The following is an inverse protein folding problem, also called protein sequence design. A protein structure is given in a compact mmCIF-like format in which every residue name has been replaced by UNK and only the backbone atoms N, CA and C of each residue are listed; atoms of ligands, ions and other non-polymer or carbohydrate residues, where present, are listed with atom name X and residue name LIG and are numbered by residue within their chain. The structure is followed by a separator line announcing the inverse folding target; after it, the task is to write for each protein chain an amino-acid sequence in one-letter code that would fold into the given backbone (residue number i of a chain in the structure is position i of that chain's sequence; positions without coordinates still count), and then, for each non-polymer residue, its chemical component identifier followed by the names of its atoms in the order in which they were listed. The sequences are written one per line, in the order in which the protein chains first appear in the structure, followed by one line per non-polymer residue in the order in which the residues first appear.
data_IF_330321364902
#
_entry.id   IF_330321364902
#
_cell.length_a   1.000
_cell.length_b   1.000
_cell.length_c   1.000
_cell.angle_alpha   90.00
_cell.angle_beta   90.00
_cell.angle_gamma   90.00
#
_symmetry.space_group_name_H-M   'P 1'
#
loop_
_entity.id
_entity.type
_entity.pdbx_description
1 polymer ?
#
# COMPACT_ATOMS: atom_id res chain seq x y z
N UNK A 1 13.50 -19.12 -3.95
CA UNK A 1 13.27 -18.29 -3.21
C UNK A 1 12.72 -17.73 -3.21
N UNK A 2 12.77 -17.42 -2.80
CA UNK A 2 12.24 -16.31 -2.60
C UNK A 2 11.69 -15.54 -2.03
N UNK A 3 11.75 -15.26 -1.72
CA UNK A 3 10.63 -14.51 -1.51
C UNK A 3 10.79 -13.75 -0.90
N UNK A 4 10.25 -13.00 -1.26
CA UNK A 4 9.66 -12.54 -1.46
C UNK A 4 8.45 -11.52 -1.25
N UNK A 5 8.99 -10.96 -1.49
CA UNK A 5 7.67 -10.81 -0.90
C UNK A 5 7.91 -9.00 -0.47
N UNK A 6 8.56 -8.24 0.37
CA UNK A 6 8.41 -6.70 -0.08
C UNK A 6 8.97 -6.54 -1.01
N UNK A 7 8.43 -6.54 -2.36
CA UNK A 7 8.89 -5.42 -3.46
C UNK A 7 8.28 -4.71 -3.82
N UNK A 8 9.14 -3.47 -4.59
CA UNK A 8 8.79 -2.38 -5.19
C UNK A 8 7.39 -2.29 -5.56
N UNK A 9 6.33 -1.61 -5.29
CA UNK A 9 5.09 -1.67 -6.07
C UNK A 9 4.38 -0.27 -6.46
N UNK A 10 3.51 -0.86 -7.00
CA UNK A 10 2.77 0.72 -7.35
C UNK A 10 1.42 1.15 -6.25
N UNK A 11 0.87 2.08 -5.99
CA UNK A 11 0.15 2.16 -5.12
C UNK A 11 -1.21 1.90 -5.13
N UNK A 12 -1.16 1.84 -6.43
CA UNK A 12 -2.67 1.20 -7.28
C UNK A 12 -2.97 -0.53 -7.15
N UNK A 13 -1.47 -0.70 -7.84
CA UNK A 13 -1.23 -1.82 -7.24
C UNK A 13 -1.34 -2.89 -6.40
N UNK A 14 -0.82 -2.13 -4.82
CA UNK A 14 -0.79 -2.42 -3.80
C UNK A 14 -2.35 -2.60 -2.80
N UNK A 15 -2.90 -1.87 -3.67
CA UNK A 15 -4.40 -1.67 -3.58
C UNK A 15 -5.25 -2.48 -3.42
N UNK A 16 -4.86 -2.80 -5.21
CA UNK A 16 -5.59 -3.83 -6.11
C UNK A 16 -5.78 -5.32 -4.83
N UNK A 17 -4.29 -5.72 -4.06
CA UNK A 17 -3.74 -6.85 -3.12
C UNK A 17 -4.91 -6.68 -2.16
N UNK A 18 -5.19 -5.78 -1.88
CA UNK A 18 -6.52 -6.04 -0.44
C UNK A 18 -7.69 -5.71 -1.18
N UNK A 19 -7.78 -5.10 -2.04
CA UNK A 19 -9.55 -5.17 -2.39
C UNK A 19 -9.18 -5.46 -4.50
N UNK A 20 -9.29 -6.70 -4.53
CA UNK A 20 -8.81 -7.26 -5.77
C UNK A 20 -10.37 -7.09 -6.67
N UNK A 21 -11.44 -6.81 -6.25
CA UNK A 21 -12.63 -7.14 -6.25
C UNK A 21 -13.53 -5.49 -6.95
N UNK A 22 -12.47 -4.24 -7.21
CA UNK A 22 -12.91 -3.33 -7.33
C UNK A 22 -11.52 -2.66 -8.80
N UNK A 23 -11.95 -1.43 -9.16
CA UNK A 23 -11.07 -1.01 -9.99
C UNK A 23 -9.90 -0.11 -9.27
N UNK A 24 -9.05 -0.40 -9.98
CA UNK A 24 -7.61 0.05 -9.34
C UNK A 24 -7.22 1.34 -8.23
N UNK A 25 -8.65 2.93 -9.21
CA UNK A 25 -8.23 3.90 -8.63
C UNK A 25 -9.39 3.79 -7.25
N UNK A 26 -10.23 2.75 -7.12
CA UNK A 26 -10.71 3.09 -6.20
C UNK A 26 -10.30 2.38 -5.17
N UNK A 27 -9.71 1.11 -5.58
CA UNK A 27 -9.14 0.43 -4.67
C UNK A 27 -8.25 1.42 -3.77
N UNK A 28 -7.49 2.29 -4.65
CA UNK A 28 -6.46 2.92 -3.76
C UNK A 28 -7.16 4.21 -2.65
N UNK A 29 -7.96 4.86 -3.61
CA UNK A 29 -8.90 5.77 -2.39
C UNK A 29 -9.71 4.92 -0.78
N UNK A 30 -9.61 3.94 -1.36
CA UNK A 30 -10.29 2.46 -0.27
C UNK A 30 -8.76 2.67 0.54
N UNK A 31 -8.07 2.29 0.58
CA UNK A 31 -7.04 1.30 1.22
C UNK A 31 -5.96 3.12 1.73
N UNK A 32 -6.37 4.40 0.58
CA UNK A 32 -5.77 5.94 1.74
C UNK A 32 -6.40 6.15 2.73
N UNK A 33 -7.76 5.87 2.79
CA UNK A 33 -8.43 6.45 4.66
C UNK A 33 -7.41 5.68 6.01
N UNK A 34 -7.76 4.45 5.93
CA UNK A 34 -6.53 3.36 7.20
C UNK A 34 -5.37 4.13 7.36
N UNK A 35 -4.31 4.66 6.11
CA UNK A 35 -3.16 5.12 5.78
C UNK A 35 -3.14 6.82 6.54
N UNK A 36 -4.38 7.09 5.82
CA UNK A 36 -4.33 8.72 6.70
C UNK A 36 -4.62 8.49 7.98
N UNK A 37 -5.61 7.80 8.65
CA UNK A 37 -5.23 7.45 10.07
C UNK A 37 -4.55 7.04 10.81
N UNK A 38 -2.97 6.41 10.02
CA UNK A 38 -2.18 6.02 10.82
C UNK A 38 -1.00 6.80 10.92
N UNK A 39 -0.64 7.46 11.66
CA UNK A 39 0.62 8.62 11.96
C UNK A 39 1.61 8.03 11.90
N UNK A 40 2.51 6.82 11.09
CA UNK A 40 2.99 5.98 11.12
C UNK A 40 3.13 6.10 9.43
N UNK A 41 1.85 5.80 9.22
CA UNK A 41 1.62 5.88 7.35
C UNK A 41 1.13 6.98 6.48
N UNK A 42 1.02 7.68 7.22
CA UNK A 42 0.07 9.25 6.44
C UNK A 42 1.33 9.97 5.62
N UNK A 43 2.60 9.87 5.90
CA UNK A 43 3.49 9.78 5.11
C UNK A 43 3.17 9.86 3.47
N UNK A 44 3.33 8.56 3.88
CA UNK A 44 3.18 7.41 2.32
C UNK A 44 2.23 8.21 1.65
N UNK A 45 0.73 8.74 1.82
CA UNK A 45 -0.33 8.67 1.38
C UNK A 45 0.52 10.22 0.33
N UNK A 46 1.41 11.16 1.06
CA UNK A 46 1.86 12.52 0.24
C UNK A 46 2.99 12.57 -0.63
N UNK A 47 3.46 11.35 -1.29
CA UNK A 47 4.56 10.82 -1.68
C UNK A 47 4.41 10.88 -3.23
N UNK A 48 5.00 12.01 -3.83
CA UNK A 48 5.42 12.56 -4.77
C UNK A 48 4.67 11.10 -6.43
N UNK A 49 6.05 10.30 -5.70
CA UNK A 49 6.11 9.26 -6.52
C UNK A 49 4.58 7.87 -6.43
N UNK A 50 4.24 7.46 -7.40
CA UNK A 50 3.16 6.38 -7.46
C UNK A 50 3.33 5.42 -6.93
N UNK A 51 4.84 4.75 -6.55
CA UNK A 51 5.15 3.42 -6.05
C UNK A 51 5.70 3.59 -4.57
N UNK A 52 5.36 2.32 -3.88
CA UNK A 52 6.13 2.23 -2.66
C UNK A 52 7.36 1.51 -2.55
N UNK A 53 8.44 2.01 -1.87
CA UNK A 53 9.59 0.98 -1.62
C UNK A 53 9.61 -0.06 -0.79
N UNK A 54 9.94 -1.35 -1.12
CA UNK A 54 9.84 -2.33 -0.26
C UNK A 54 9.83 -2.06 1.21
N UNK A 55 10.81 -1.14 1.83
CA UNK A 55 10.77 -0.85 3.25
C UNK A 55 9.29 -0.25 3.67
N UNK A 56 8.67 0.23 2.69
CA UNK A 56 7.36 1.31 2.68
C UNK A 56 6.11 -0.21 2.81
N UNK A 57 5.91 -0.83 2.01
CA UNK A 57 5.62 -1.98 1.62
C UNK A 57 5.33 -3.11 2.68
N UNK A 58 6.61 -2.71 3.44
CA UNK A 58 6.55 -3.66 4.99
C UNK A 58 6.19 -2.89 5.91
N UNK A 59 5.83 -1.78 5.88
CA UNK A 59 5.25 -1.38 7.15
C UNK A 59 4.14 -1.35 6.99
N UNK A 60 3.43 -1.10 5.33
CA UNK A 60 2.23 -0.92 5.22
C UNK A 60 1.41 -2.66 5.96
N UNK A 61 2.70 -3.84 5.62
CA UNK A 61 1.94 -4.81 5.85
C UNK A 61 1.89 -5.09 7.56
N UNK A 62 2.71 -4.43 8.03
CA UNK A 62 2.96 -4.83 9.52
C UNK A 62 1.76 -3.81 10.41
N UNK A 63 1.35 -2.92 10.14
CA UNK A 63 0.13 -2.01 10.39
C UNK A 63 -1.33 -2.50 9.85
N UNK A 64 -1.33 -3.14 8.73
CA UNK A 64 -2.68 -3.46 8.27
C UNK A 64 -2.69 -4.59 7.96
N UNK A 65 -1.38 -5.79 7.99
CA UNK A 65 -1.56 -7.11 7.53
C UNK A 65 -1.55 -7.17 6.05
N UNK A 66 -1.19 -8.65 6.22
CA UNK A 66 -1.09 -8.52 4.57
C UNK A 66 -2.40 -8.80 3.91
N UNK A 67 -2.49 -8.53 2.79
CA UNK A 67 -3.91 -8.80 2.13
C UNK A 67 -4.24 -10.22 1.81
#
# INVERSE_FOLDING_TARGET
MQQNQCLTMGRTELAQRYFPYIQPKSAWEKLRSPLLEDPDLEHLTRLRRRTFLPAEVNIIYQHLGQP
#
